data_IF_119783465337
#
_entry.id   IF_119783465337
#
_cell.length_a   1.000
_cell.length_b   1.000
_cell.length_c   1.000
_cell.angle_alpha   90.00
_cell.angle_beta   90.00
_cell.angle_gamma   90.00
#
_symmetry.space_group_name_H-M   'P 1'
#
loop_
_entity.id
_entity.type
_entity.pdbx_description
1 polymer ?
#
# COMPACT_ATOMS: atom_id res chain seq x y z
N UNK A 1 7.23 -26.73 45.65
CA UNK A 1 9.20 -27.56 45.92
C UNK A 1 8.90 -26.60 47.05
N UNK A 2 10.27 -26.67 48.02
CA UNK A 2 10.80 -26.30 49.13
C UNK A 2 11.51 -25.02 48.50
N UNK A 3 11.52 -23.97 49.71
CA UNK A 3 11.99 -22.73 48.81
C UNK A 3 13.54 -22.50 49.18
N UNK A 4 14.06 -21.66 48.61
CA UNK A 4 15.35 -22.59 48.22
C UNK A 4 16.13 -23.58 47.53
N UNK A 5 15.22 -24.72 47.37
CA UNK A 5 15.74 -25.79 46.44
C UNK A 5 16.24 -25.33 45.14
N UNK A 6 17.55 -25.83 44.87
CA UNK A 6 17.81 -26.31 43.49
C UNK A 6 16.64 -27.17 43.01
N UNK A 7 15.99 -27.59 41.69
CA UNK A 7 15.58 -28.82 41.03
C UNK A 7 16.20 -30.06 41.59
N UNK A 8 17.21 -30.19 41.46
CA UNK A 8 17.97 -31.11 41.76
C UNK A 8 17.91 -32.03 43.36
N UNK A 9 17.11 -31.60 44.73
CA UNK A 9 16.77 -31.71 45.74
C UNK A 9 15.67 -33.13 45.70
N UNK A 10 14.75 -33.35 44.71
CA UNK A 10 13.67 -34.11 45.02
C UNK A 10 13.78 -35.39 44.04
N UNK A 11 15.39 -35.23 43.34
CA UNK A 11 16.26 -36.80 42.97
C UNK A 11 17.04 -36.95 43.59
N UNK A 12 16.91 -38.76 43.70
CA UNK A 12 17.96 -39.39 44.57
C UNK A 12 19.92 -38.78 44.30
N UNK A 13 20.27 -38.73 45.15
CA UNK A 13 21.49 -38.46 44.36
C UNK A 13 22.00 -39.53 43.29
N UNK A 14 22.82 -39.37 42.27
CA UNK A 14 23.09 -40.36 41.27
C UNK A 14 24.50 -41.02 42.08
N UNK A 15 25.04 -40.08 42.95
CA UNK A 15 26.48 -40.63 42.87
C UNK A 15 26.37 -41.30 44.33
N UNK A 16 25.13 -41.34 45.11
CA UNK A 16 25.03 -42.05 46.19
C UNK A 16 24.50 -43.82 46.10
N UNK A 17 24.01 -43.59 44.70
CA UNK A 17 23.60 -44.89 44.23
C UNK A 17 24.69 -45.11 43.06
N UNK A 18 25.93 -44.65 43.07
CA UNK A 18 26.90 -44.99 41.82
C UNK A 18 26.53 -45.43 40.55
N UNK A 19 25.41 -44.18 40.25
CA UNK A 19 25.34 -44.80 39.18
C UNK A 19 25.11 -43.33 37.85
N UNK A 20 25.33 -43.24 37.11
CA UNK A 20 25.49 -41.96 36.22
C UNK A 20 24.56 -41.47 35.73
N UNK A 21 23.13 -41.87 36.22
CA UNK A 21 22.17 -41.36 36.33
C UNK A 21 20.82 -42.07 36.69
N UNK A 22 20.24 -41.29 36.99
CA UNK A 22 18.90 -41.44 38.46
C UNK A 22 17.74 -40.58 37.34
N UNK A 23 16.70 -41.26 37.06
CA UNK A 23 15.42 -41.07 36.96
C UNK A 23 14.32 -40.98 38.38
N UNK A 24 13.51 -40.00 37.87
CA UNK A 24 12.83 -39.84 38.82
C UNK A 24 11.06 -39.34 38.24
N UNK A 25 10.23 -40.39 38.58
CA UNK A 25 8.77 -39.82 38.30
C UNK A 25 7.51 -39.81 39.25
N UNK A 26 6.44 -38.96 39.10
CA UNK A 26 5.52 -38.34 40.09
C UNK A 26 4.45 -38.89 39.25
N UNK A 27 3.27 -39.39 39.90
CA UNK A 27 2.13 -39.86 38.91
C UNK A 27 1.18 -39.31 39.89
N UNK A 28 0.32 -38.71 39.77
CA UNK A 28 -0.99 -38.06 40.30
C UNK A 28 -2.21 -38.50 39.52
N UNK A 29 -3.05 -38.96 40.04
CA UNK A 29 -4.69 -39.50 39.63
C UNK A 29 -5.72 -38.55 40.42
N UNK A 30 -6.17 -38.06 39.82
CA UNK A 30 -7.02 -37.00 40.79
C UNK A 30 -8.66 -37.26 39.89
N UNK A 31 -9.60 -36.67 40.28
CA UNK A 31 -10.81 -36.51 39.74
C UNK A 31 -11.69 -35.40 39.75
N UNK A 32 -12.15 -34.92 39.09
CA UNK A 32 -11.85 -33.54 38.27
C UNK A 32 -13.38 -33.05 38.70
N UNK A 33 -14.18 -31.98 39.00
CA UNK A 33 -15.34 -31.29 39.14
C UNK A 33 -16.87 -32.26 38.48
N UNK A 34 -15.78 -32.36 37.22
CA UNK A 34 -16.89 -32.86 36.41
C UNK A 34 -17.05 -34.68 36.19
N UNK A 35 -16.61 -35.33 36.95
CA UNK A 35 -16.04 -36.79 37.54
C UNK A 35 -15.47 -37.38 36.21
N UNK A 36 -14.47 -36.53 35.88
CA UNK A 36 -13.43 -37.24 34.81
C UNK A 36 -11.94 -37.60 35.83
N UNK A 37 -11.70 -38.77 35.31
CA UNK A 37 -10.55 -39.36 35.88
C UNK A 37 -9.07 -38.65 34.49
N UNK A 38 -8.48 -38.07 35.65
CA UNK A 38 -7.05 -37.42 35.31
C UNK A 38 -6.05 -38.15 35.65
N UNK A 39 -5.26 -38.68 34.92
CA UNK A 39 -3.91 -39.28 35.31
C UNK A 39 -2.90 -38.50 34.78
N UNK A 40 -1.76 -38.08 35.43
CA UNK A 40 -0.90 -36.59 35.24
C UNK A 40 0.38 -37.61 35.77
N UNK A 41 1.74 -37.69 35.02
CA UNK A 41 3.16 -37.88 34.93
C UNK A 41 3.94 -37.21 34.84
N UNK A 42 4.62 -36.78 35.63
CA UNK A 42 5.80 -36.24 35.62
C UNK A 42 7.47 -36.64 35.71
N UNK A 43 8.05 -36.76 34.39
CA UNK A 43 8.74 -37.50 34.51
C UNK A 43 10.73 -36.72 34.52
N UNK A 44 11.36 -36.79 35.07
CA UNK A 44 12.74 -35.80 35.40
C UNK A 44 13.78 -37.00 35.65
N UNK A 45 14.92 -35.91 35.38
CA UNK A 45 16.33 -36.98 35.54
C UNK A 45 17.25 -36.06 35.77
N UNK A 46 18.40 -36.84 36.74
CA UNK A 46 19.72 -36.34 37.04
C UNK A 46 20.61 -37.03 36.51
N UNK A 47 21.87 -36.42 35.71
CA UNK A 47 22.64 -37.12 35.45
C UNK A 47 23.52 -36.78 36.18
N UNK A 48 24.90 -37.92 36.52
CA UNK A 48 25.82 -37.27 37.62
C UNK A 48 27.17 -37.17 36.81
N UNK A 49 28.09 -36.15 37.00
CA UNK A 49 29.69 -35.78 36.55
C UNK A 49 30.63 -36.36 36.81
N UNK A 50 31.50 -37.13 36.93
CA UNK A 50 32.55 -36.98 37.67
C UNK A 50 33.36 -35.59 38.27
N UNK A 51 33.57 -35.12 37.40
CA UNK A 51 34.31 -33.04 37.79
C UNK A 51 33.34 -32.26 37.33
N UNK A 52 31.68 -32.36 37.59
CA UNK A 52 30.77 -31.13 37.20
C UNK A 52 29.81 -31.29 38.37
N UNK A 53 29.12 -30.39 38.24
CA UNK A 53 27.65 -30.55 39.03
C UNK A 53 26.93 -31.40 38.52
N UNK A 54 25.92 -31.96 39.29
CA UNK A 54 24.74 -32.61 38.59
C UNK A 54 24.08 -31.78 37.69
N UNK A 55 23.83 -32.60 36.63
CA UNK A 55 22.57 -31.64 35.99
C UNK A 55 21.16 -32.48 35.99
N UNK A 56 20.47 -31.58 36.61
CA UNK A 56 18.93 -32.05 36.35
C UNK A 56 17.99 -31.30 35.17
N UNK A 57 17.17 -32.77 34.84
CA UNK A 57 16.29 -32.04 33.60
C UNK A 57 14.88 -32.94 33.79
N UNK A 58 14.07 -32.14 33.35
CA UNK A 58 12.63 -32.01 33.25
C UNK A 58 12.52 -33.04 31.94
N UNK A 59 12.28 -33.89 32.13
CA UNK A 59 11.45 -34.75 30.77
C UNK A 59 9.79 -34.89 30.11
N UNK A 60 9.84 -35.39 29.26
CA UNK A 60 8.21 -35.34 29.00
C UNK A 60 7.74 -35.37 29.84
N UNK A 61 6.06 -34.87 29.99
CA UNK A 61 5.17 -35.31 31.18
C UNK A 61 4.34 -35.46 30.32
N UNK A 62 2.86 -36.24 30.38
CA UNK A 62 1.90 -37.18 29.85
C UNK A 62 1.13 -36.50 30.58
N UNK A 63 -0.54 -36.20 30.78
CA UNK A 63 -1.66 -36.44 30.69
C UNK A 63 -2.51 -37.22 29.98
N UNK A 64 -3.17 -38.27 30.60
CA UNK A 64 -4.41 -38.83 30.36
C UNK A 64 -5.22 -38.90 30.81
N UNK A 65 -6.76 -38.74 30.47
CA UNK A 65 -8.33 -38.73 30.66
C UNK A 65 -8.58 -39.53 30.48
N UNK A 66 -9.24 -40.34 30.95
CA UNK A 66 -10.44 -41.11 31.03
C UNK A 66 -11.78 -40.96 31.01
N UNK A 67 -12.48 -41.25 30.09
CA UNK A 67 -13.68 -40.76 29.88
C UNK A 67 -14.91 -41.26 30.58
N UNK A 68 -16.12 -41.42 30.94
CA UNK A 68 -17.12 -42.28 31.62
C UNK A 68 -17.35 -43.33 30.88
N UNK A 69 -16.53 -43.73 29.87
CA UNK A 69 -16.59 -44.79 28.75
C UNK A 69 -15.26 -45.86 29.54
N UNK A 70 -14.74 -45.41 29.78
CA UNK A 70 -13.55 -46.11 29.98
C UNK A 70 -12.47 -45.96 29.15
N UNK A 71 -12.46 -45.42 28.08
CA UNK A 71 -11.73 -45.06 27.33
C UNK A 71 -10.73 -43.72 27.75
N UNK A 72 -9.20 -43.87 27.17
CA UNK A 72 -7.99 -43.58 27.75
C UNK A 72 -7.59 -42.56 26.68
N UNK A 73 -7.69 -41.26 26.92
CA UNK A 73 -7.08 -40.22 25.59
C UNK A 73 -6.17 -39.29 26.19
N UNK A 74 -4.75 -40.63 25.69
CA UNK A 74 -3.77 -39.51 26.25
C UNK A 74 -3.70 -38.13 25.42
N UNK A 75 -3.19 -37.36 26.11
CA UNK A 75 -2.71 -35.56 25.66
C UNK A 75 -1.33 -35.52 26.38
N UNK A 76 -0.29 -35.89 25.09
CA UNK A 76 0.83 -35.60 25.14
C UNK A 76 1.38 -34.41 24.83
N UNK A 77 1.60 -33.03 26.19
CA UNK A 77 1.90 -31.35 25.92
C UNK A 77 3.04 -31.66 26.78
N UNK A 78 3.72 -30.28 25.83
CA UNK A 78 5.05 -29.86 26.90
C UNK A 78 4.25 -29.07 28.29
N UNK A 79 5.43 -29.24 29.09
CA UNK A 79 5.32 -29.01 30.65
C UNK A 79 4.47 -27.95 30.87
N UNK A 80 4.67 -26.66 30.54
CA UNK A 80 3.53 -25.03 30.27
C UNK A 80 2.20 -25.37 30.01
N UNK A 81 1.60 -26.33 28.79
CA UNK A 81 0.71 -26.54 28.25
C UNK A 81 -0.09 -27.38 29.74
N UNK A 82 0.95 -28.80 29.94
CA UNK A 82 -0.08 -29.25 31.11
C UNK A 82 -0.18 -28.48 32.34
N UNK A 83 0.75 -27.75 32.52
CA UNK A 83 0.60 -26.66 34.15
C UNK A 83 -1.53 -25.97 33.54
N UNK A 84 -1.16 -25.67 32.48
CA UNK A 84 -2.60 -24.85 31.98
C UNK A 84 -3.96 -25.64 32.37
N UNK A 85 -3.06 -26.66 31.36
CA UNK A 85 -4.53 -27.71 31.38
C UNK A 85 -5.36 -28.40 32.76
N UNK A 86 -4.20 -28.42 33.66
CA UNK A 86 -4.20 -28.91 35.25
C UNK A 86 -4.65 -27.77 35.96
N UNK A 87 -4.70 -26.73 35.82
CA UNK A 87 -5.22 -25.30 36.89
C UNK A 87 -6.99 -25.45 35.98
N UNK A 88 -7.14 -25.92 34.83
CA UNK A 88 -8.20 -25.61 34.15
C UNK A 88 -9.27 -27.03 34.36
N UNK A 89 -8.78 -27.63 34.71
CA UNK A 89 -9.41 -29.69 35.03
C UNK A 89 -9.63 -29.47 36.45
N UNK A 90 -8.80 -28.85 37.25
CA UNK A 90 -8.72 -28.95 38.70
C UNK A 90 -9.75 -27.99 39.00
N UNK A 91 -10.21 -26.41 38.14
CA UNK A 91 -10.91 -25.87 38.49
C UNK A 91 -10.03 -24.59 39.64
N UNK A 92 -8.81 -24.58 39.80
CA UNK A 92 -8.49 -23.52 40.80
C UNK A 92 -6.98 -22.74 40.06
N UNK A 93 -6.96 -21.51 40.57
CA UNK A 93 -5.99 -21.26 40.04
C UNK A 93 -4.20 -21.73 40.80
N UNK A 94 -3.22 -21.34 39.73
CA UNK A 94 -1.93 -21.78 40.35
C UNK A 94 -1.55 -21.15 41.47
N UNK A 95 -2.18 -19.68 42.04
CA UNK A 95 -2.05 -19.21 43.14
C UNK A 95 -2.53 -19.80 44.54
N UNK A 96 -3.96 -20.33 44.05
CA UNK A 96 -4.64 -21.22 45.53
C UNK A 96 -3.90 -22.35 45.59
N UNK A 97 -3.53 -23.29 44.13
CA UNK A 97 -2.66 -24.53 44.60
C UNK A 97 -1.63 -23.94 44.94
N UNK A 98 -0.97 -23.26 44.96
CA UNK A 98 0.52 -23.25 45.38
C UNK A 98 0.55 -22.74 47.10
N UNK A 99 -0.55 -21.32 47.12
CA UNK A 99 -0.34 -20.64 48.14
C UNK A 99 -0.88 -21.48 49.35
N UNK A 100 -2.15 -21.93 49.31
CA UNK A 100 -3.40 -22.44 50.29
C UNK A 100 -3.31 -24.44 50.14
N UNK A 101 -3.40 -24.70 49.11
CA UNK A 101 -3.46 -26.55 48.78
C UNK A 101 -2.30 -26.84 49.39
N UNK A 102 -1.36 -26.64 48.27
CA UNK A 102 0.40 -27.14 48.54
C UNK A 102 0.75 -26.04 48.61
N UNK A 103 0.75 -25.61 49.80
CA UNK A 103 1.79 -24.29 50.50
C UNK A 103 2.87 -25.46 51.51
N UNK A 104 4.04 -24.91 50.78
CA UNK A 104 5.08 -25.55 51.58
C UNK A 104 5.49 -24.97 52.92
N UNK A 105 6.09 -25.81 53.69
CA UNK A 105 6.00 -26.17 55.71
C UNK A 105 6.61 -24.50 55.70
N UNK A 106 7.80 -24.25 55.16
CA UNK A 106 8.42 -23.48 55.41
C UNK A 106 7.93 -21.83 55.07
N UNK A 107 7.28 -22.13 53.95
CA UNK A 107 5.87 -21.02 53.92
C UNK A 107 4.37 -21.04 54.09
N UNK A 108 4.21 -21.72 55.25
CA UNK A 108 2.94 -22.03 55.80
C UNK A 108 2.60 -20.57 56.28
N UNK A 109 3.52 -20.60 57.06
CA UNK A 109 3.64 -19.18 57.81
C UNK A 109 3.46 -17.64 56.79
N UNK A 110 3.04 -18.08 55.80
CA UNK A 110 3.19 -16.67 54.57
C UNK A 110 1.78 -15.36 55.25
N UNK A 111 0.45 -16.26 56.14
CA UNK A 111 0.19 -15.01 56.01
C UNK A 111 0.18 -13.67 56.91
N UNK A 112 1.32 -14.73 58.20
CA UNK A 112 2.08 -13.21 58.72
C UNK A 112 2.84 -12.85 58.54
N UNK A 113 3.75 -12.88 57.21
CA UNK A 113 5.10 -12.39 56.59
C UNK A 113 4.63 -10.57 56.61
N UNK A 114 5.99 -10.21 55.92
CA UNK A 114 5.49 -8.30 56.17
C UNK A 114 4.41 -8.01 54.82
N UNK A 115 3.94 -7.15 55.28
CA UNK A 115 2.68 -6.63 54.81
C UNK A 115 3.00 -6.72 52.86
N UNK A 116 3.59 -6.43 52.67
CA UNK A 116 3.88 -6.18 51.17
C UNK A 116 4.01 -7.83 50.63
N UNK A 117 4.49 -8.54 51.09
CA UNK A 117 4.48 -10.34 50.47
C UNK A 117 3.40 -10.96 50.69
N UNK A 118 2.55 -10.53 51.55
CA UNK A 118 1.06 -10.97 52.26
C UNK A 118 0.52 -10.12 51.01
N UNK A 119 0.13 -9.22 50.63
CA UNK A 119 -0.55 -8.50 49.51
C UNK A 119 0.20 -9.21 47.88
N UNK A 120 1.25 -9.34 47.94
CA UNK A 120 1.50 -9.98 46.82
C UNK A 120 0.62 -11.37 46.15
N UNK A 121 0.95 -11.88 47.47
CA UNK A 121 0.24 -13.17 47.26
C UNK A 121 -1.19 -13.16 47.60
N UNK A 122 -2.14 -12.35 48.39
CA UNK A 122 -3.43 -11.96 47.92
C UNK A 122 -3.85 -11.79 46.97
N UNK A 123 -2.96 -10.60 45.91
CA UNK A 123 -2.78 -9.71 44.94
C UNK A 123 -3.46 -11.30 43.40
N UNK A 124 -2.08 -12.32 43.68
CA UNK A 124 -2.08 -13.43 42.69
C UNK A 124 -3.14 -14.44 43.12
N UNK A 125 -4.03 -14.90 44.51
CA UNK A 125 -5.31 -15.46 44.96
C UNK A 125 -6.36 -15.31 44.02
N UNK A 126 -6.45 -13.92 44.17
CA UNK A 126 -7.64 -12.87 44.06
C UNK A 126 -7.76 -12.50 42.53
N UNK A 127 -6.52 -12.58 41.35
CA UNK A 127 -6.33 -11.78 40.35
C UNK A 127 -6.58 -10.36 40.51
N UNK A 128 -6.25 -9.77 41.04
CA UNK A 128 -6.65 -8.57 41.52
C UNK A 128 -6.36 -7.84 40.25
N UNK A 129 -5.29 -7.72 39.54
CA UNK A 129 -4.66 -7.12 38.24
C UNK A 129 -5.21 -7.63 37.50
N UNK A 130 -6.12 -8.41 36.95
CA UNK A 130 -6.81 -9.10 35.64
C UNK A 130 -6.96 -7.95 35.21
N UNK A 131 -8.38 -7.50 36.04
CA UNK A 131 -9.39 -6.72 35.51
C UNK A 131 -8.66 -5.34 35.36
N UNK A 132 -7.90 -4.94 36.43
CA UNK A 132 -7.20 -3.87 36.26
C UNK A 132 -6.79 -3.96 34.21
N UNK A 133 -5.58 -4.32 34.44
CA UNK A 133 -4.68 -4.90 32.97
C UNK A 133 -5.55 -4.83 31.75
N UNK A 134 -6.71 -5.36 31.66
CA UNK A 134 -7.89 -6.11 30.60
C UNK A 134 -8.63 -4.30 30.49
N UNK A 135 -8.62 -3.62 31.36
CA UNK A 135 -9.16 -2.29 31.27
C UNK A 135 -7.99 -1.33 30.49
N UNK A 136 -6.92 -1.34 30.85
CA UNK A 136 -5.70 -0.53 30.09
C UNK A 136 -5.33 -1.03 28.97
N UNK A 137 -5.64 -2.00 28.81
CA UNK A 137 -5.74 -2.53 27.49
C UNK A 137 -7.10 -2.40 26.77
N UNK A 138 -8.06 -2.09 27.05
CA UNK A 138 -8.95 -1.79 26.33
C UNK A 138 -9.07 -0.59 26.15
N UNK A 139 -8.76 0.78 27.09
CA UNK A 139 -8.19 1.72 27.23
C UNK A 139 -6.97 2.48 25.95
N UNK A 140 -6.37 1.31 26.19
CA UNK A 140 -5.62 1.59 24.37
C UNK A 140 -5.88 1.62 23.47
N UNK A 141 -6.37 0.23 23.22
CA UNK A 141 -7.06 0.31 21.65
C UNK A 141 -8.68 1.39 21.65
N UNK A 142 -8.78 1.88 22.37
CA UNK A 142 -10.24 2.47 22.69
C UNK A 142 -9.12 4.11 22.09
N UNK A 143 -7.77 4.34 22.44
CA UNK A 143 -6.92 5.77 22.12
C UNK A 143 -6.72 5.30 20.83
N UNK A 144 -5.81 4.28 20.46
CA UNK A 144 -5.65 4.24 19.20
C UNK A 144 -6.46 4.19 17.74
N UNK A 145 -7.81 3.42 18.23
CA UNK A 145 -8.88 3.89 17.26
C UNK A 145 -9.21 5.54 17.00
N UNK A 146 -9.59 6.32 18.06
CA UNK A 146 -9.43 7.47 18.22
C UNK A 146 -9.03 8.31 17.40
N UNK A 147 -7.44 7.83 17.53
CA UNK A 147 -6.71 8.28 16.40
C UNK A 147 -7.01 8.00 14.93
N UNK A 148 -6.95 6.93 14.83
CA UNK A 148 -7.11 6.25 13.60
C UNK A 148 -8.16 6.91 12.88
N UNK A 149 -9.68 7.17 13.53
CA UNK A 149 -10.43 7.65 12.94
C UNK A 149 -10.61 8.97 12.69
N UNK A 150 -9.46 9.76 13.40
CA UNK A 150 -9.31 11.48 12.87
C UNK A 150 -8.59 11.67 12.01
N UNK A 151 -7.33 10.28 11.42
CA UNK A 151 -6.43 10.36 10.57
C UNK A 151 -7.27 10.01 8.72
N UNK A 152 -8.19 9.52 9.48
CA UNK A 152 -9.09 8.76 7.78
C UNK A 152 -10.30 9.97 7.52
N UNK A 153 -10.29 10.94 8.50
CA UNK A 153 -11.78 12.19 8.48
C UNK A 153 -10.81 12.78 7.53
N UNK A 154 -9.40 13.26 8.07
CA UNK A 154 -8.65 13.81 7.33
C UNK A 154 -8.66 13.69 5.78
N UNK A 155 -8.21 12.60 6.07
CA UNK A 155 -7.62 11.67 4.45
C UNK A 155 -9.12 11.98 3.64
N UNK A 156 -9.71 11.66 3.97
CA UNK A 156 -11.36 11.51 3.41
C UNK A 156 -11.47 13.13 2.92
N UNK A 157 -11.63 13.96 3.79
CA UNK A 157 -11.79 15.86 4.09
C UNK A 157 -10.65 15.93 2.36
N UNK A 158 -9.37 15.55 2.60
CA UNK A 158 -8.88 15.73 1.26
C UNK A 158 -9.11 15.34 0.15
N UNK A 159 -9.16 13.91 0.07
CA UNK A 159 -9.37 13.41 -1.33
C UNK A 159 -10.71 13.43 -1.73
N UNK A 160 -11.53 14.19 -0.91
CA UNK A 160 -12.72 14.96 -1.61
C UNK A 160 -12.70 16.07 -2.10
N UNK A 161 -11.68 16.67 -1.74
CA UNK A 161 -11.20 18.06 -2.83
C UNK A 161 -10.54 17.70 -3.88
N UNK A 162 -9.56 17.13 -3.50
CA UNK A 162 -9.03 16.30 -4.60
C UNK A 162 -9.90 15.86 -5.98
N UNK A 163 -11.16 14.83 -5.55
CA UNK A 163 -12.05 15.15 -6.50
C UNK A 163 -12.61 15.66 -6.91
N UNK A 164 -13.60 17.03 -6.10
CA UNK A 164 -13.82 18.27 -7.09
C UNK A 164 -12.90 18.68 -7.58
N UNK A 165 -11.61 18.54 -7.11
CA UNK A 165 -11.08 19.54 -8.44
C UNK A 165 -10.75 18.68 -9.78
N UNK A 166 -10.58 17.44 -9.33
CA UNK A 166 -10.41 16.95 -11.04
C UNK A 166 -11.89 16.81 -11.68
N UNK A 167 -12.85 16.93 -11.17
CA UNK A 167 -14.33 16.77 -12.07
C UNK A 167 -14.63 18.30 -12.49
N UNK A 168 -13.91 19.19 -12.20
CA UNK A 168 -14.23 20.45 -12.31
C UNK A 168 -12.71 20.58 -13.44
N UNK A 169 -11.81 19.91 -13.58
CA UNK A 169 -10.84 20.02 -14.65
C UNK A 169 -11.20 19.07 -15.89
N UNK A 170 -11.75 17.73 -15.71
CA UNK A 170 -12.68 17.14 -16.65
C UNK A 170 -13.80 18.00 -17.34
N UNK A 171 -14.45 19.00 -16.35
CA UNK A 171 -15.55 19.65 -17.18
C UNK A 171 -14.44 20.78 -18.13
N UNK A 172 -13.53 21.03 -17.61
CA UNK A 172 -13.05 22.46 -18.28
C UNK A 172 -12.46 21.77 -19.44
N UNK A 173 -11.16 20.64 -20.16
CA UNK A 173 -10.95 19.42 -20.61
C UNK A 173 -12.52 19.55 -22.39
N UNK A 174 -13.43 18.96 -21.83
CA UNK A 174 -14.34 18.84 -22.67
C UNK A 174 -14.90 20.24 -23.26
N UNK A 175 -15.02 21.31 -22.09
CA UNK A 175 -15.22 22.13 -23.11
C UNK A 175 -13.95 23.18 -24.04
N UNK A 176 -12.79 23.03 -23.64
CA UNK A 176 -11.69 23.22 -24.11
C UNK A 176 -11.96 22.46 -25.66
N UNK A 177 -11.56 21.09 -25.42
CA UNK A 177 -11.97 20.53 -26.55
C UNK A 177 -13.21 20.68 -27.47
N UNK A 178 -14.04 20.82 -27.26
CA UNK A 178 -15.51 21.71 -27.62
C UNK A 178 -14.88 22.66 -28.62
N UNK A 179 -14.02 23.85 -28.10
CA UNK A 179 -14.57 25.44 -28.14
C UNK A 179 -12.96 25.03 -29.57
N UNK A 180 -11.93 23.95 -29.47
CA UNK A 180 -11.22 23.35 -30.53
C UNK A 180 -11.94 23.08 -31.43
N UNK A 181 -12.71 22.37 -31.32
CA UNK A 181 -13.64 21.38 -32.52
C UNK A 181 -14.43 23.07 -33.28
N UNK A 182 -14.69 23.91 -32.43
CA UNK A 182 -15.77 25.02 -33.55
C UNK A 182 -14.75 25.95 -33.97
N UNK A 183 -13.51 26.01 -33.37
CA UNK A 183 -12.38 26.64 -34.34
C UNK A 183 -12.16 25.59 -35.32
N UNK A 184 -11.89 24.63 -35.55
CA UNK A 184 -10.77 24.12 -36.33
C UNK A 184 -11.70 24.17 -37.72
N UNK A 185 -13.49 23.90 -37.39
CA UNK A 185 -14.82 23.66 -38.12
C UNK A 185 -14.87 24.70 -38.97
N UNK A 186 -14.54 26.37 -38.28
CA UNK A 186 -14.40 27.55 -38.65
C UNK A 186 -13.12 28.53 -39.42
N UNK A 187 -11.98 27.58 -39.38
CA UNK A 187 -10.79 27.69 -40.01
C UNK A 187 -11.01 26.91 -41.42
N UNK A 188 -11.35 25.64 -41.25
CA UNK A 188 -12.07 24.73 -42.61
C UNK A 188 -12.84 25.44 -43.65
N UNK A 189 -13.99 25.99 -43.07
CA UNK A 189 -14.80 27.49 -43.31
C UNK A 189 -14.31 28.42 -44.19
N UNK A 190 -13.09 29.35 -43.73
CA UNK A 190 -12.48 30.24 -43.77
C UNK A 190 -11.44 29.97 -45.13
N UNK A 191 -10.86 29.06 -45.40
CA UNK A 191 -10.20 28.46 -46.05
C UNK A 191 -10.63 28.03 -47.23
N UNK A 192 -11.91 27.49 -47.23
CA UNK A 192 -12.71 27.19 -48.26
C UNK A 192 -13.19 28.46 -49.14
N UNK A 193 -13.51 29.74 -48.28
CA UNK A 193 -13.79 30.82 -48.68
C UNK A 193 -12.88 31.51 -49.36
N UNK A 194 -11.00 31.24 -48.84
CA UNK A 194 -10.26 32.31 -49.63
C UNK A 194 -9.91 31.24 -50.57
N UNK A 195 -9.89 30.22 -50.77
CA UNK A 195 -9.68 29.55 -52.19
C UNK A 195 -10.01 30.16 -53.50
N UNK A 196 -11.73 30.62 -53.87
CA UNK A 196 -12.22 31.13 -55.00
C UNK A 196 -11.24 32.27 -54.90
N UNK A 197 -11.31 33.30 -53.67
CA UNK A 197 -10.57 34.69 -53.90
C UNK A 197 -9.12 35.12 -53.98
N UNK A 198 -8.86 33.61 -53.60
CA UNK A 198 -7.17 33.58 -54.49
C UNK A 198 -7.09 33.28 -55.55
N UNK A 199 -7.81 32.44 -56.01
CA UNK A 199 -8.24 32.03 -57.95
C UNK A 199 -8.33 33.28 -58.04
N UNK A 200 -9.45 34.29 -57.88
CA UNK A 200 -9.37 35.50 -58.95
C UNK A 200 -8.68 36.17 -58.64
N UNK A 201 -7.95 36.71 -57.49
CA UNK A 201 -6.89 37.36 -57.61
C UNK A 201 -5.61 36.58 -58.23
N UNK A 202 -5.24 35.45 -58.56
CA UNK A 202 -4.38 35.24 -59.43
C UNK A 202 -4.91 35.52 -60.87
N UNK A 203 -5.80 35.24 -61.24
CA UNK A 203 -7.15 35.65 -62.24
C UNK A 203 -6.60 36.86 -62.56
N UNK A 204 -6.36 37.76 -61.77
CA UNK A 204 -6.71 39.42 -62.22
C UNK A 204 -5.39 39.83 -62.57
N UNK A 205 -3.75 39.46 -61.23
CA UNK A 205 -3.03 39.38 -61.80
C UNK A 205 -2.01 38.83 -63.46
N UNK A 206 -2.87 37.92 -63.56
CA UNK A 206 -2.67 37.55 -64.78
C UNK A 206 -2.60 38.32 -66.23
N UNK A 207 -4.47 38.96 -65.81
CA UNK A 207 -4.42 40.00 -66.78
C UNK A 207 -3.64 41.18 -66.48
N UNK A 208 -3.61 41.73 -65.46
CA UNK A 208 -2.56 43.01 -65.49
C UNK A 208 -1.30 42.48 -66.08
N UNK A 209 -0.88 41.61 -65.93
CA UNK A 209 0.64 41.12 -66.88
C UNK A 209 0.05 41.07 -68.14
N UNK A 210 -1.16 40.81 -68.81
CA UNK A 210 -1.17 40.59 -70.33
C UNK A 210 -1.57 42.05 -70.52
N UNK A 211 -2.00 43.23 -70.08
CA UNK A 211 -2.05 44.32 -69.84
C UNK A 211 -1.44 44.91 -70.33
N UNK A 212 -0.33 44.92 -69.23
CA UNK A 212 1.02 45.96 -69.19
C UNK A 212 2.24 44.87 -70.50
N UNK A 213 2.05 44.23 -71.00
CA UNK A 213 2.49 43.88 -72.28
C UNK A 213 1.59 44.04 -73.35
N UNK A 214 0.38 44.34 -73.59
CA UNK A 214 -0.36 44.42 -74.86
C UNK A 214 -0.08 46.60 -74.87
N UNK A 215 -0.03 47.06 -73.78
CA UNK A 215 0.83 48.46 -73.65
C UNK A 215 1.96 48.55 -73.64
N UNK A 216 3.00 48.05 -73.66
CA UNK A 216 3.96 48.26 -74.20
C UNK A 216 4.29 48.05 -75.42
N UNK A 217 3.34 46.80 -76.14
CA UNK A 217 3.76 46.87 -77.62
C UNK A 217 2.91 47.72 -78.53
N UNK A 218 1.86 48.13 -77.79
CA UNK A 218 1.01 49.46 -78.79
C UNK A 218 1.92 50.71 -78.50
N UNK A 219 2.39 50.89 -77.26
CA UNK A 219 3.75 51.83 -77.40
C UNK A 219 4.52 51.67 -78.37
N UNK A 220 5.32 50.76 -78.51
CA UNK A 220 6.02 49.88 -79.47
C UNK A 220 5.47 50.71 -81.22
N UNK A 221 4.30 49.40 -81.37
CA UNK A 221 3.67 49.99 -82.79
C UNK A 221 3.76 51.65 -82.95
N UNK A 222 2.92 52.48 -81.73
CA UNK A 222 2.95 54.06 -81.81
C UNK A 222 4.10 54.40 -82.53
N UNK A 223 5.45 53.70 -81.51
CA UNK A 223 6.68 54.56 -81.64
C UNK A 223 7.05 54.55 -83.19
N UNK A 224 6.51 53.31 -83.90
CA UNK A 224 7.27 52.84 -85.24
C UNK A 224 6.50 53.66 -85.96
N UNK A 225 4.65 53.82 -85.90
CA UNK A 225 4.38 54.42 -86.97
C UNK A 225 4.79 56.06 -87.13
N UNK A 226 4.71 56.80 -85.23
CA UNK A 226 5.08 58.14 -85.90
C UNK A 226 6.55 58.34 -86.77
N UNK A 227 7.55 57.16 -86.47
CA UNK A 227 9.11 56.99 -87.65
C UNK A 227 8.22 57.22 -88.45
N UNK A 228 7.53 55.82 -88.97
CA UNK A 228 7.02 56.07 -90.80
C UNK A 228 6.31 57.23 -91.22
N UNK A 229 5.26 57.97 -89.99
CA UNK A 229 4.65 58.81 -90.62
C UNK A 229 5.88 60.10 -91.08
N UNK A 230 6.91 60.71 -89.90
CA UNK A 230 8.48 60.96 -90.18
C UNK A 230 8.82 61.24 -91.44
N UNK A 231 9.29 59.68 -91.42
CA UNK A 231 9.96 59.14 -92.99
C UNK A 231 9.18 59.39 -94.17
N UNK A 232 7.79 59.59 -94.17
CA UNK A 232 6.78 59.78 -95.39
C UNK A 232 6.71 61.37 -95.41
N UNK A 233 6.58 61.80 -94.24
CA UNK A 233 6.37 63.60 -94.23
C UNK A 233 8.13 64.23 -94.84
N UNK A 234 9.08 63.69 -94.61
CA UNK A 234 10.70 63.87 -94.80
C UNK A 234 11.02 63.70 -96.29
N UNK A 235 10.59 62.66 -97.23
CA UNK A 235 10.15 62.00 -98.13
C UNK A 235 9.23 62.82 -99.06
N UNK A 236 8.20 63.21 -98.49
CA UNK A 236 7.06 64.40 -99.08
C UNK A 236 8.03 65.59 -99.58
N UNK A 237 8.54 66.58 -98.36
CA UNK A 237 9.91 67.53 -98.71
C UNK A 237 11.00 67.32 -99.92
N UNK A 238 11.16 65.94 -99.62
CA UNK A 238 12.52 65.61 -100.41
C UNK A 238 12.11 65.22 -101.62
N UNK A 239 10.77 64.93 -102.50
CA UNK A 239 10.37 65.38 -103.87
C UNK A 239 10.07 67.15 -104.13
N UNK A 240 10.80 67.33 -104.87
CA UNK A 240 11.11 68.44 -105.55
C UNK A 240 10.11 68.57 -106.67
N UNK A 241 9.52 67.14 -107.31
CA UNK A 241 8.78 66.97 -108.58
C UNK A 241 7.66 65.83 -107.89
N UNK A 242 6.41 66.75 -108.15
CA UNK A 242 5.53 65.67 -107.94
C UNK A 242 4.79 65.05 -109.19
N UNK A 243 5.02 63.99 -109.53
CA UNK A 243 4.49 63.59 -110.29
C UNK A 243 2.77 63.12 -110.60
N UNK A 244 2.26 63.75 -111.30
CA UNK A 244 0.64 63.56 -111.13
C UNK A 244 -0.06 62.56 -112.69
N UNK A 245 0.78 62.03 -112.94
CA UNK A 245 0.60 60.92 -114.12
C UNK A 245 0.17 59.64 -113.49
N UNK A 246 -0.80 58.26 -114.29
CA UNK A 246 -1.02 57.19 -113.96
C UNK A 246 0.64 56.34 -113.61
N UNK A 247 0.48 55.19 -113.06
CA UNK A 247 1.51 54.07 -112.77
C UNK A 247 2.41 53.81 -113.62
N UNK A 248 1.27 53.42 -115.00
CA UNK A 248 2.65 53.23 -116.25
C UNK A 248 3.30 54.15 -116.64
N UNK A 249 3.24 55.13 -115.93
CA UNK A 249 4.29 56.64 -117.05
C UNK A 249 4.90 56.49 -116.17
N UNK A 250 5.78 55.88 -115.28
CA UNK A 250 6.50 56.31 -114.50
C UNK A 250 7.83 55.43 -114.36
N UNK A 251 7.82 54.71 -115.09
CA UNK A 251 8.97 53.88 -115.72
C UNK A 251 9.86 54.30 -116.36
#
# INVERSE_FOLDING_TARGET
>A
MPPGSRNECFVHDAKINHSTEVMAQVKLKIVNAKDKQLEVSRSMRVTAYKNKKPKFQTLDSFLSVVDATGKTKDISSRCADLDFVMHEELGVSKAILNSVIFCHQEDSSWPLDEGKKVKERFDEIFDADKYSDCFDRLRKIRKEYATNIKLMEQDVAHLTEKKQDLDKKKLDLVNTETRISEAEIKIAELKAELEPITEKIKAIEKLQKDLVFFETSREKIKAKLERGQNDEQDLKKSIQTIFEGTTAELE
#
